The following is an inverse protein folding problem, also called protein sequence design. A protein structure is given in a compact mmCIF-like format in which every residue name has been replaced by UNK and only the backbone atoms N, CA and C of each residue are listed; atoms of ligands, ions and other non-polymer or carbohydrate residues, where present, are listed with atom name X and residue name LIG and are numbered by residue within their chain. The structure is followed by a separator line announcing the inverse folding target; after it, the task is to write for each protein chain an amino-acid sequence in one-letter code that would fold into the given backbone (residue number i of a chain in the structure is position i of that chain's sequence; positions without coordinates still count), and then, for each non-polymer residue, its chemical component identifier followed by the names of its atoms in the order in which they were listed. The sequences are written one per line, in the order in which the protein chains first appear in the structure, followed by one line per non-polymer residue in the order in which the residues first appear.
data_IF_306888613728
#
_entry.id   IF_306888613728
#
_cell.length_a   1.000
_cell.length_b   1.000
_cell.length_c   1.000
_cell.angle_alpha   90.00
_cell.angle_beta   90.00
_cell.angle_gamma   90.00
#
_symmetry.space_group_name_H-M   'P 1'
#
loop_
_entity.id
_entity.type
_entity.pdbx_description
1 polymer ?
#
# COMPACT_ATOMS: atom_id res chain seq x y z
N UNK A 1 -13.67 -7.72 9.75
CA UNK A 1 -12.86 -6.13 9.00
C UNK A 1 -11.93 -6.27 9.57
N UNK A 2 -11.10 -6.50 8.63
CA UNK A 2 -9.69 -6.26 9.22
C UNK A 2 -9.04 -4.86 8.93
N UNK A 3 -9.12 -4.16 9.61
CA UNK A 3 -8.72 -2.54 9.47
C UNK A 3 -6.80 -2.83 8.91
N UNK A 4 -7.32 -1.67 7.56
CA UNK A 4 -5.97 -1.67 7.37
C UNK A 4 -5.55 -0.81 7.98
N UNK A 5 -3.72 -0.57 8.15
CA UNK A 5 -3.21 0.63 8.97
C UNK A 5 -3.13 1.64 7.66
N UNK A 6 -4.05 2.44 8.00
CA UNK A 6 -4.19 3.72 7.10
C UNK A 6 -2.94 4.60 7.69
N UNK A 7 -1.87 4.53 6.47
CA UNK A 7 -1.12 5.53 6.46
C UNK A 7 -1.50 6.87 6.51
N UNK A 8 -1.30 7.57 7.95
CA UNK A 8 -1.22 9.00 7.84
C UNK A 8 -0.31 10.07 7.99
N UNK A 9 -0.32 10.73 6.51
CA UNK A 9 0.72 11.63 7.06
C UNK A 9 0.33 13.36 6.96
N UNK A 10 0.64 13.58 7.94
CA UNK A 10 0.36 15.49 7.95
C UNK A 10 1.00 16.14 7.28
N UNK A 11 0.47 16.80 6.53
CA UNK A 11 1.16 18.11 6.03
C UNK A 11 0.64 19.52 6.05
N UNK A 12 1.11 19.44 7.35
CA UNK A 12 0.91 20.67 8.42
C UNK A 12 1.38 21.87 8.03
N UNK A 13 2.02 22.13 6.54
CA UNK A 13 2.20 23.68 5.78
C UNK A 13 1.13 23.70 5.05
N UNK A 14 0.81 22.53 4.64
CA UNK A 14 -0.21 22.95 3.63
C UNK A 14 -1.87 22.19 3.91
N UNK A 15 -2.12 22.33 5.89
CA UNK A 15 -3.56 22.06 6.41
C UNK A 15 -4.17 20.60 5.65
N UNK A 16 -3.62 19.96 5.17
CA UNK A 16 -3.86 18.36 4.80
C UNK A 16 -3.22 17.78 5.39
N UNK A 17 -4.27 16.79 5.85
CA UNK A 17 -3.85 15.02 6.47
C UNK A 17 -4.36 14.15 5.06
N UNK A 18 -3.76 13.35 4.49
CA UNK A 18 -3.40 12.60 3.78
C UNK A 18 -3.61 11.18 4.57
N UNK A 19 -4.37 10.72 3.80
CA UNK A 19 -4.91 9.01 4.20
C UNK A 19 -4.82 8.23 2.91
N UNK A 20 -4.08 6.95 2.95
CA UNK A 20 -4.35 5.63 2.35
C UNK A 20 -5.63 4.54 2.67
N UNK A 21 -5.66 3.97 1.56
CA UNK A 21 -6.52 2.82 1.37
C UNK A 21 -6.05 1.82 0.59
N UNK A 22 -5.57 0.61 1.04
CA UNK A 22 -4.60 0.05 -0.18
C UNK A 22 -5.95 -1.09 0.11
N UNK A 23 -6.07 -2.04 -1.49
CA UNK A 23 -6.60 -3.37 -1.67
C UNK A 23 -6.10 -4.67 -0.61
N UNK A 24 -4.75 -4.70 -0.42
CA UNK A 24 -3.91 -5.57 0.30
C UNK A 24 -3.24 -6.89 -0.85
N UNK A 25 -3.46 -6.48 -2.05
CA UNK A 25 -3.47 -7.32 -3.26
C UNK A 25 -2.00 -7.31 -3.62
N UNK A 26 -0.86 -7.91 -3.90
CA UNK A 26 0.46 -8.13 -4.53
C UNK A 26 0.37 -8.15 -5.42
N UNK A 27 0.54 -7.46 -7.08
CA UNK A 27 0.36 -7.93 -8.32
C UNK A 27 1.76 -7.79 -8.68
N UNK A 28 1.86 -8.54 -9.81
CA UNK A 28 3.01 -8.43 -10.41
C UNK A 28 2.74 -8.32 -12.42
N UNK A 29 3.16 -7.31 -12.78
CA UNK A 29 2.76 -6.85 -14.26
C UNK A 29 3.95 -7.12 -15.29
N UNK A 30 4.50 -7.84 -14.80
CA UNK A 30 6.02 -8.27 -15.68
C UNK A 30 7.58 -7.61 -15.33
N UNK A 31 7.55 -6.46 -14.75
CA UNK A 31 8.41 -5.80 -14.42
C UNK A 31 8.96 -5.34 -13.02
N UNK A 32 7.55 -5.18 -12.01
CA UNK A 32 7.54 -4.86 -10.70
C UNK A 32 6.69 -5.17 -9.80
N UNK A 33 7.01 -5.75 -8.68
CA UNK A 33 5.54 -6.25 -7.87
C UNK A 33 5.33 -4.84 -6.62
N UNK A 34 3.93 -4.85 -6.74
CA UNK A 34 2.85 -3.84 -6.31
C UNK A 34 1.50 -4.10 -5.65
N UNK A 35 1.18 -3.19 -5.09
CA UNK A 35 -0.03 -2.82 -4.41
C UNK A 35 -0.72 -1.78 -5.07
N UNK A 36 -1.94 -1.78 -5.47
CA UNK A 36 -2.71 -0.53 -5.72
C UNK A 36 -3.53 0.16 -4.15
N UNK A 37 -3.48 1.44 -3.90
CA UNK A 37 -4.33 1.84 -3.02
C UNK A 37 -4.65 2.68 -3.13
N UNK A 38 -5.84 3.99 -2.97
CA UNK A 38 -6.39 5.10 -3.05
C UNK A 38 -6.04 5.67 -2.01
N UNK A 39 -5.96 7.23 -2.15
CA UNK A 39 -5.17 8.11 -1.69
C UNK A 39 -6.13 9.33 -1.32
N UNK A 40 -6.42 9.88 -0.11
CA UNK A 40 -7.30 10.95 0.53
C UNK A 40 -6.73 11.70 1.01
N UNK A 41 -7.31 13.16 0.75
CA UNK A 41 -6.81 14.17 1.14
C UNK A 41 -8.12 15.32 2.31
N UNK A 42 -8.11 14.99 3.41
CA UNK A 42 -9.14 15.38 3.97
C UNK A 42 -10.28 15.13 4.11
N UNK A 43 -9.91 13.42 4.14
CA UNK A 43 -11.19 12.37 3.55
C UNK A 43 -11.78 12.66 2.30
N UNK A 44 -11.22 13.21 1.11
CA UNK A 44 -12.07 13.29 -0.12
C UNK A 44 -10.98 12.61 -1.18
N UNK A 45 -11.07 11.55 -1.49
CA UNK A 45 -10.41 11.04 -2.81
C UNK A 45 -9.72 11.70 -3.83
N UNK A 46 -8.65 11.89 -3.39
CA UNK A 46 -7.66 12.75 -5.11
C UNK A 46 -7.01 11.98 -5.95
N UNK A 47 -6.49 10.51 -5.54
CA UNK A 47 -6.25 9.15 -6.65
C UNK A 47 -6.73 8.07 -6.22
N UNK A 48 -6.99 7.84 -7.67
CA UNK A 48 -7.34 6.13 -7.24
C UNK A 48 -6.86 5.00 -8.10
N UNK A 49 -6.21 4.24 -7.86
CA UNK A 49 -5.67 2.99 -8.20
C UNK A 49 -3.96 3.70 -8.23
N UNK A 50 -3.67 4.14 -7.29
CA UNK A 50 -2.21 4.53 -7.36
C UNK A 50 -1.22 3.57 -7.13
N UNK A 51 -0.17 2.91 -7.88
CA UNK A 51 0.36 2.12 -7.88
C UNK A 51 1.64 2.20 -6.76
N UNK A 52 1.78 1.43 -5.67
CA UNK A 52 3.00 1.37 -4.59
C UNK A 52 3.76 0.42 -5.11
N UNK A 53 5.05 0.51 -5.33
CA UNK A 53 6.34 -0.19 -5.61
C UNK A 53 6.22 -1.29 -4.32
N UNK A 54 6.03 -2.94 -4.13
CA UNK A 54 6.83 -3.15 -2.84
C UNK A 54 8.45 -3.63 -3.14
N UNK A 55 9.35 -2.70 -2.04
CA UNK A 55 10.39 -2.87 -1.82
C UNK A 55 10.89 -3.87 -1.78
N UNK A 56 12.32 -4.47 -1.84
CA UNK A 56 13.01 -5.64 -2.25
C UNK A 56 13.12 -6.30 -0.51
N UNK A 57 13.22 -5.61 0.26
CA UNK A 57 12.91 -6.51 1.89
C UNK A 57 11.54 -7.03 2.19
N UNK A 58 10.99 -6.38 1.50
CA UNK A 58 9.49 -6.56 2.10
C UNK A 58 8.99 -8.14 0.87
N UNK A 59 9.44 -7.97 -0.16
CA UNK A 59 9.44 -8.99 -1.33
C UNK A 59 9.90 -10.11 -0.87
N UNK A 60 11.30 -9.77 0.09
CA UNK A 60 11.94 -11.17 0.46
C UNK A 60 11.38 -11.59 1.19
N UNK A 61 10.60 -10.34 2.67
CA UNK A 61 9.58 -11.60 3.76
C UNK A 61 8.07 -12.07 3.53
N UNK A 62 7.66 -11.51 1.90
CA UNK A 62 6.62 -12.02 1.67
C UNK A 62 6.59 -13.44 1.13
N UNK A 63 8.38 -13.26 0.52
CA UNK A 63 8.15 -15.04 0.07
C UNK A 63 8.82 -16.04 1.10
N UNK A 64 9.22 -15.97 1.98
CA UNK A 64 9.96 -16.98 3.23
C UNK A 64 8.51 -17.39 3.69
N UNK A 65 7.60 -16.41 3.93
CA UNK A 65 6.10 -16.56 4.59
C UNK A 65 5.82 -17.84 3.50
N UNK A 66 5.50 -17.32 2.18
CA UNK A 66 4.69 -18.48 1.43
C UNK A 66 5.77 -19.98 1.43
N UNK A 67 6.91 -19.44 1.02
CA UNK A 67 7.60 -20.62 1.36
C UNK A 67 7.50 -21.57 2.36
N UNK A 68 7.42 -20.92 3.46
CA UNK A 68 7.07 -21.71 5.04
C UNK A 68 5.23 -22.20 5.22
N UNK A 69 4.55 -21.51 4.45
CA UNK A 69 2.94 -21.81 4.53
C UNK A 69 2.51 -23.05 3.42
N UNK A 70 4.24 -23.74 2.46
CA UNK A 70 3.98 -24.54 1.62
C UNK A 70 4.34 -25.72 2.21
N UNK A 71 5.07 -25.79 3.36
CA UNK A 71 5.81 -27.30 3.96
C UNK A 71 4.45 -27.53 5.22
#
# INVERSE_FOLDING_TARGET
MLTQPSNITLRDDLGVTETSETDNVVRWDGERLYVEHDIYHNGQLVHKKYRKNVTEPVARALQALINRAKQ
#
